data_IF_079133375515
#
_entry.id   IF_079133375515
#
_cell.length_a   1.000
_cell.length_b   1.000
_cell.length_c   1.000
_cell.angle_alpha   90.00
_cell.angle_beta   90.00
_cell.angle_gamma   90.00
#
_symmetry.space_group_name_H-M   'P 1'
#
loop_
_entity.id
_entity.type
_entity.pdbx_description
1 polymer ?
#
# COMPACT_ATOMS: atom_id res chain seq x y z
N UNK A 1 34.94 -26.04 -12.81
CA UNK A 1 33.77 -25.54 -13.13
C UNK A 1 33.45 -24.39 -11.86
N UNK A 2 33.57 -23.24 -12.38
CA UNK A 2 33.32 -22.07 -11.87
C UNK A 2 31.36 -22.17 -11.29
N UNK A 3 31.96 -22.43 -10.18
CA UNK A 3 30.01 -21.94 -9.58
C UNK A 3 30.17 -20.66 -9.60
N UNK A 4 28.79 -20.78 -10.79
CA UNK A 4 28.11 -19.04 -10.92
C UNK A 4 27.46 -18.80 -9.90
N UNK A 5 27.95 -18.74 -9.02
CA UNK A 5 27.56 -18.14 -7.57
C UNK A 5 26.72 -16.57 -7.48
N UNK A 6 25.16 -16.35 -7.76
CA UNK A 6 24.98 -15.39 -7.91
C UNK A 6 25.85 -14.35 -6.81
N UNK A 7 26.49 -13.27 -7.24
CA UNK A 7 26.84 -12.48 -6.34
C UNK A 7 25.31 -12.09 -5.82
N UNK A 8 25.76 -11.53 -4.17
CA UNK A 8 24.66 -11.12 -3.69
C UNK A 8 24.19 -9.76 -4.07
N UNK A 9 23.74 -9.50 -4.21
CA UNK A 9 23.38 -7.72 -4.66
C UNK A 9 22.62 -7.36 -3.67
N UNK A 10 22.71 -6.06 -3.18
CA UNK A 10 22.38 -5.47 -1.95
C UNK A 10 20.43 -5.62 -2.97
N UNK A 11 19.30 -5.53 -2.44
CA UNK A 11 17.87 -5.32 -2.70
C UNK A 11 18.00 -3.29 -3.36
N UNK A 12 18.58 -2.46 -2.84
CA UNK A 12 18.38 -1.59 -2.84
C UNK A 12 19.00 -1.02 -3.87
N UNK A 13 20.48 -1.45 -4.12
CA UNK A 13 21.21 -1.45 -5.27
C UNK A 13 20.24 -1.69 -6.77
N UNK A 14 19.67 -3.12 -6.55
CA UNK A 14 18.53 -3.66 -7.96
C UNK A 14 17.60 -2.55 -8.14
N UNK A 15 16.94 -2.19 -6.63
CA UNK A 15 16.03 -1.35 -6.63
C UNK A 15 16.16 0.00 -7.38
N UNK A 16 17.71 0.55 -7.30
CA UNK A 16 17.96 2.10 -7.77
C UNK A 16 18.14 1.79 -9.32
N UNK A 17 18.73 0.15 -9.85
CA UNK A 17 18.47 0.08 -11.56
C UNK A 17 16.98 -0.72 -11.50
N UNK A 18 16.31 -0.31 -11.08
CA UNK A 18 14.67 -0.61 -11.83
C UNK A 18 14.53 -2.34 -11.93
N UNK A 19 14.93 -2.84 -11.67
CA UNK A 19 15.08 -4.28 -11.60
C UNK A 19 13.88 -4.71 -10.55
N UNK A 20 14.06 -4.66 -9.83
CA UNK A 20 12.76 -4.61 -8.44
C UNK A 20 12.04 -2.92 -7.75
N UNK A 21 10.74 -3.00 -7.59
CA UNK A 21 9.51 -2.70 -6.61
C UNK A 21 10.26 -2.76 -5.23
N UNK A 22 10.44 -2.33 -4.20
CA UNK A 22 11.19 -2.21 -2.44
C UNK A 22 9.41 -1.50 -2.21
N UNK A 23 8.79 -2.34 -1.42
CA UNK A 23 7.48 -1.79 -0.40
C UNK A 23 7.70 -1.66 0.77
N UNK A 24 7.97 -1.01 1.07
CA UNK A 24 7.77 -0.60 3.29
C UNK A 24 6.85 -1.29 3.99
N UNK A 25 7.17 -2.33 4.46
CA UNK A 25 5.92 -2.50 5.93
C UNK A 25 5.93 -1.38 6.83
N UNK A 26 4.65 -1.03 6.87
CA UNK A 26 4.27 0.04 7.49
C UNK A 26 3.89 -0.17 9.69
N UNK A 27 4.01 -1.00 10.02
CA UNK A 27 4.10 -1.46 10.81
C UNK A 27 2.65 -1.69 11.80
N UNK A 28 1.76 -1.89 10.56
CA UNK A 28 0.42 -2.16 11.35
C UNK A 28 0.00 -3.46 10.48
N UNK A 29 -0.79 -4.24 11.30
CA UNK A 29 -1.46 -5.31 10.28
C UNK A 29 -2.75 -5.26 10.36
N UNK A 30 -3.68 -6.17 9.34
CA UNK A 30 -4.91 -6.05 9.26
C UNK A 30 -5.56 -6.82 10.35
N UNK A 31 -6.96 -7.08 9.68
CA UNK A 31 -7.80 -7.47 10.61
C UNK A 31 -7.94 -9.15 10.63
N UNK A 32 -7.06 -9.57 9.94
CA UNK A 32 -6.72 -11.06 9.26
C UNK A 32 -5.30 -11.83 10.39
N UNK A 33 -4.44 -10.46 10.78
CA UNK A 33 -3.19 -10.57 11.54
C UNK A 33 -2.04 -10.63 10.16
N UNK A 34 -2.34 -10.20 8.61
CA UNK A 34 -1.69 -9.90 7.93
C UNK A 34 -0.62 -8.55 7.90
N UNK A 35 0.14 -8.64 7.46
CA UNK A 35 1.44 -7.14 7.69
C UNK A 35 1.22 -6.66 6.38
N UNK A 36 0.72 -5.29 6.60
CA UNK A 36 0.44 -4.45 6.09
C UNK A 36 1.28 -3.33 5.71
N UNK A 37 1.87 -3.30 3.55
CA UNK A 37 2.75 -2.62 3.04
C UNK A 37 1.94 -1.40 2.26
N UNK A 38 3.28 -0.48 2.16
CA UNK A 38 2.97 0.30 1.06
C UNK A 38 2.50 -0.33 -0.29
N UNK A 39 1.78 0.50 -1.18
CA UNK A 39 1.04 -0.40 -2.27
C UNK A 39 0.32 -1.55 -1.88
N UNK A 40 -0.49 -1.57 -1.14
CA UNK A 40 -1.29 -2.60 -0.87
C UNK A 40 -2.44 -2.40 -0.76
N UNK A 41 -3.70 -2.57 -1.62
CA UNK A 41 -5.31 -2.34 -1.64
C UNK A 41 -6.21 -3.14 -0.48
N UNK A 42 -6.44 -2.24 0.16
CA UNK A 42 -6.88 -2.21 1.49
C UNK A 42 -8.55 -2.08 1.48
N UNK A 43 -9.32 -2.68 2.18
CA UNK A 43 -10.86 -2.04 2.46
C UNK A 43 -10.79 -1.89 3.93
N UNK A 44 -11.76 -0.73 4.36
CA UNK A 44 -11.93 -0.07 5.69
C UNK A 44 -13.46 0.14 5.86
N UNK A 45 -14.28 0.10 6.84
CA UNK A 45 -15.51 0.78 7.29
C UNK A 45 -15.20 2.68 6.77
N UNK A 46 -16.10 3.05 7.00
CA UNK A 46 -16.21 4.67 6.87
C UNK A 46 -17.05 4.73 8.07
N UNK A 47 -16.76 4.94 8.93
CA UNK A 47 -17.91 6.00 10.40
C UNK A 47 -18.12 6.80 10.27
N UNK A 48 -17.96 7.55 9.26
CA UNK A 48 -18.41 8.51 8.96
C UNK A 48 -19.73 8.76 8.23
N UNK A 49 -19.79 7.28 7.32
CA UNK A 49 -21.59 7.02 6.71
C UNK A 49 -22.11 6.00 6.90
N UNK A 50 -23.12 6.17 7.55
CA UNK A 50 -24.25 5.70 8.49
C UNK A 50 -24.22 4.09 7.48
N UNK A 51 -24.55 4.23 6.41
CA UNK A 51 -24.67 3.18 5.61
C UNK A 51 -23.91 1.85 6.22
N UNK A 52 -22.63 2.17 6.47
CA UNK A 52 -21.79 0.83 6.76
C UNK A 52 -20.95 0.91 5.48
N UNK A 53 -20.80 1.85 4.37
CA UNK A 53 -19.98 1.53 3.40
C UNK A 53 -18.54 1.17 3.57
N UNK A 54 -18.40 0.43 2.95
CA UNK A 54 -16.75 0.03 3.14
C UNK A 54 -16.16 1.04 1.99
N UNK A 55 -14.53 1.57 1.84
CA UNK A 55 -13.85 2.13 1.33
C UNK A 55 -13.19 1.15 0.97
N UNK A 56 -12.39 1.43 -0.07
CA UNK A 56 -11.56 0.78 -1.48
C UNK A 56 -10.29 2.11 -1.55
N UNK A 57 -9.05 1.31 -1.07
CA UNK A 57 -7.52 2.17 -1.71
C UNK A 57 -6.77 1.37 -1.35
N UNK A 58 -5.65 2.11 -1.78
CA UNK A 58 -3.94 2.12 -1.84
C UNK A 58 -3.53 2.37 -0.66
N UNK A 59 -2.71 1.58 0.14
CA UNK A 59 -1.81 2.62 1.11
C UNK A 59 -0.36 3.49 0.59
N UNK A 60 -0.71 4.31 0.66
CA UNK A 60 0.19 5.13 -0.03
C UNK A 60 0.98 6.25 1.40
N UNK A 61 2.33 6.48 1.09
CA UNK A 61 3.14 7.81 2.07
C UNK A 61 2.60 8.90 1.89
N UNK A 62 1.88 10.11 2.39
CA UNK A 62 1.82 10.89 2.60
C UNK A 62 3.07 11.66 2.67
N UNK A 63 3.84 12.30 1.84
CA UNK A 63 5.10 12.91 1.95
C UNK A 63 4.96 14.56 2.69
N UNK A 64 3.66 14.68 2.58
CA UNK A 64 3.74 16.45 2.92
C UNK A 64 3.19 15.62 5.00
N UNK A 65 2.79 14.60 5.23
CA UNK A 65 2.44 14.66 6.53
C UNK A 65 3.13 13.36 6.99
N UNK A 66 4.28 12.97 6.24
CA UNK A 66 5.28 12.40 7.09
C UNK A 66 4.94 10.96 7.41
N UNK A 67 3.40 10.35 6.83
CA UNK A 67 2.58 9.09 7.60
C UNK A 67 2.34 8.24 6.47
N UNK A 68 2.07 7.20 6.30
CA UNK A 68 0.91 6.46 5.98
C UNK A 68 -0.41 7.01 5.61
N UNK A 69 -1.07 6.31 4.48
CA UNK A 69 -2.46 6.66 4.58
C UNK A 69 -3.36 5.32 3.54
N UNK A 70 -4.53 5.48 4.48
CA UNK A 70 -5.41 4.76 2.97
C UNK A 70 -6.10 5.55 2.12
N UNK A 71 -5.48 5.49 0.85
CA UNK A 71 -6.09 6.41 -0.26
C UNK A 71 -7.02 6.06 -0.90
N UNK A 72 -8.04 6.12 -0.92
CA UNK A 72 -9.55 5.80 -1.91
C UNK A 72 -8.98 5.89 -3.37
N UNK A 73 -9.45 4.69 -3.92
CA UNK A 73 -9.12 4.40 -5.56
C UNK A 73 -8.61 5.70 -6.51
N UNK A 74 -10.31 6.60 -6.60
CA UNK A 74 -10.32 7.91 -7.22
C UNK A 74 -8.95 8.71 -6.98
N UNK A 75 -8.68 8.92 -5.66
CA UNK A 75 -7.62 9.94 -5.24
C UNK A 75 -6.54 9.31 -5.68
N UNK A 76 -6.15 7.52 -5.56
CA UNK A 76 -4.95 7.85 -6.22
C UNK A 76 -4.47 7.80 -7.69
N UNK A 77 -5.94 7.51 -8.27
CA UNK A 77 -5.31 7.59 -9.74
C UNK A 77 -5.66 9.23 -9.95
N UNK A 78 -5.97 9.96 -9.48
CA UNK A 78 -6.02 11.52 -9.52
C UNK A 78 -5.04 12.16 -9.37
N UNK A 79 -4.68 11.55 -8.06
CA UNK A 79 -2.75 11.70 -7.95
C UNK A 79 -2.08 11.33 -8.08
N UNK A 80 -1.79 10.76 -9.70
CA UNK A 80 -1.18 9.72 -10.10
C UNK A 80 -0.01 8.78 -8.71
N UNK A 81 -0.66 8.51 -7.95
CA UNK A 81 0.06 7.41 -7.13
C UNK A 81 1.00 8.31 -5.98
N UNK A 82 1.13 9.45 -5.46
CA UNK A 82 1.60 10.21 -4.65
C UNK A 82 1.48 10.68 -3.80
N UNK A 83 0.31 9.93 -3.40
CA UNK A 83 0.20 10.51 -1.51
C UNK A 83 0.35 12.57 -1.37
N UNK A 84 -0.78 13.08 -1.95
CA UNK A 84 -0.08 14.66 -1.38
C UNK A 84 -1.69 15.10 -0.62
N UNK A 85 -1.42 15.32 0.63
CA UNK A 85 -3.12 15.68 1.41
C UNK A 85 -3.94 14.70 1.40
N UNK A 86 -4.07 13.57 0.57
CA UNK A 86 -5.24 12.82 0.71
C UNK A 86 -5.10 11.64 1.01
N UNK A 87 -6.30 10.74 1.82
CA UNK A 87 -6.29 9.86 1.97
C UNK A 87 -7.02 9.64 3.77
N UNK A 88 -6.92 8.47 4.32
CA UNK A 88 -7.19 8.03 6.02
C UNK A 88 -5.96 7.40 6.61
N UNK A 89 -5.79 8.37 7.98
CA UNK A 89 -5.09 7.80 8.58
C UNK A 89 -5.40 6.28 9.28
N UNK A 90 -4.51 5.54 9.34
CA UNK A 90 -4.34 4.50 10.25
C UNK A 90 -4.97 4.78 12.03
N UNK A 91 -6.03 3.86 12.32
CA UNK A 91 -6.37 3.95 13.15
C UNK A 91 -6.45 2.73 14.32
N UNK A 92 -6.61 2.34 15.79
CA UNK A 92 -6.22 1.34 16.01
C UNK A 92 -7.62 0.38 15.98
N UNK A 93 -8.68 1.16 15.99
CA UNK A 93 -9.82 1.05 15.71
C UNK A 93 -10.51 0.45 14.17
N UNK A 94 -9.91 1.14 13.23
CA UNK A 94 -10.21 0.58 11.32
C UNK A 94 -10.07 -0.94 11.43
N UNK A 95 -11.76 -1.55 10.99
CA UNK A 95 -11.25 -2.87 10.53
C UNK A 95 -10.72 -3.01 9.58
N UNK A 96 -9.56 -2.95 9.01
CA UNK A 96 -8.52 -2.96 7.68
C UNK A 96 -8.60 -4.00 7.49
N UNK A 97 -8.69 -4.70 6.34
CA UNK A 97 -8.10 -5.90 5.83
C UNK A 97 -7.91 -6.22 4.07
N UNK A 98 -6.85 -6.35 4.26
CA UNK A 98 -5.73 -6.53 2.71
C UNK A 98 -6.85 -7.15 1.86
N UNK A 99 -6.47 -6.97 1.03
CA UNK A 99 -7.43 -7.59 -0.61
C UNK A 99 -6.25 -7.87 -1.77
N UNK A 100 -5.02 -7.39 -1.74
CA UNK A 100 -4.30 -7.48 -2.71
C UNK A 100 -2.92 -6.46 -2.52
N UNK A 101 -2.47 -6.53 -3.66
CA UNK A 101 -1.54 -5.02 -4.17
C UNK A 101 -1.34 -4.81 -5.54
N UNK A 102 -0.90 -3.31 -5.37
CA UNK A 102 -1.23 -2.46 -7.10
C UNK A 102 -0.27 -3.48 -8.25
N UNK A 103 0.49 -4.13 -7.72
CA UNK A 103 1.60 -4.98 -8.96
C UNK A 103 1.30 -6.37 -8.79
N UNK A 104 0.55 -7.15 -7.93
CA UNK A 104 0.21 -8.18 -8.38
C UNK A 104 -1.11 -8.59 -8.66
N UNK A 105 -2.20 -7.42 -8.35
CA UNK A 105 -3.22 -7.79 -8.47
C UNK A 105 -3.90 -6.15 -8.74
N UNK A 106 -3.40 -5.72 -10.26
CA UNK A 106 -3.84 -4.46 -10.66
C UNK A 106 -5.18 -4.47 -11.20
N UNK A 107 -6.22 -5.24 -11.23
CA UNK A 107 -7.59 -5.45 -11.61
C UNK A 107 -8.43 -5.05 -10.35
N UNK A 108 -7.48 -4.72 -9.12
CA UNK A 108 -7.74 -4.07 -7.78
C UNK A 108 -8.62 -2.68 -8.07
N UNK A 109 -7.54 -1.96 -9.39
CA UNK A 109 -7.69 -0.54 -9.20
C UNK A 109 -8.91 -0.19 -10.35
N UNK A 110 -9.48 -0.99 -11.01
CA UNK A 110 -10.78 -0.94 -11.50
C UNK A 110 -11.95 -0.54 -11.18
N UNK A 111 -12.29 -1.01 -9.45
CA UNK A 111 -13.70 -0.32 -9.46
C UNK A 111 -13.86 1.06 -9.25
#
# INVERSE_FOLDING_TARGET
MEDNVESFTEPIEEHRKGHIILMQYIEQKDSEGNEIYEGDVVTWYNLMIETGERMTGVVVYDTKQATYKKCPINLYKANAGNGGYTGFEFRWYDNVKVLGNINENPELLQN
#
